data_IF_456781640055
#
_entry.id   IF_456781640055
#
_cell.length_a   1.000
_cell.length_b   1.000
_cell.length_c   1.000
_cell.angle_alpha   90.00
_cell.angle_beta   90.00
_cell.angle_gamma   90.00
#
_symmetry.space_group_name_H-M   'P 1'
#
loop_
_entity.id
_entity.type
_entity.pdbx_description
1 polymer ?
#
# COMPACT_ATOMS: atom_id res chain seq x y z
N UNK A 1 13.31 -16.47 0.64
CA UNK A 1 12.15 -15.24 1.10
C UNK A 1 12.02 -14.34 0.04
N UNK A 2 10.97 -14.40 -0.80
CA UNK A 2 10.22 -13.72 -2.35
C UNK A 2 10.20 -12.19 -0.65
N UNK A 3 11.31 -11.04 -1.14
CA UNK A 3 10.70 -10.03 -0.74
C UNK A 3 9.60 -9.10 -2.01
N UNK A 4 8.00 -8.97 -1.29
CA UNK A 4 7.12 -8.74 -1.96
C UNK A 4 7.51 -7.09 -2.12
N UNK A 5 7.36 -6.77 -3.34
CA UNK A 5 7.39 -5.51 -3.91
C UNK A 5 6.38 -5.24 -4.37
N UNK A 6 5.68 -4.00 -4.80
CA UNK A 6 4.84 -3.33 -5.32
C UNK A 6 5.26 -2.32 -6.27
N UNK A 7 4.20 -2.41 -7.57
CA UNK A 7 4.40 -1.29 -8.30
C UNK A 7 3.37 -0.17 -7.73
N UNK A 8 3.82 1.32 -8.19
CA UNK A 8 2.98 2.19 -7.76
C UNK A 8 1.31 1.93 -8.44
N UNK A 9 1.31 1.16 -9.52
CA UNK A 9 0.10 1.20 -10.54
C UNK A 9 -0.43 -0.02 -9.84
N UNK A 10 0.18 -0.81 -9.11
CA UNK A 10 -0.57 -2.02 -8.35
C UNK A 10 -0.49 -1.51 -6.92
N UNK A 11 0.09 -0.81 -5.91
CA UNK A 11 -0.33 -0.04 -5.19
C UNK A 11 -1.77 0.69 -5.24
N UNK A 12 -1.75 1.64 -5.68
CA UNK A 12 -3.04 2.47 -6.36
C UNK A 12 -3.90 1.57 -6.76
N UNK A 13 -4.17 0.76 -7.30
CA UNK A 13 -5.03 -0.32 -7.40
C UNK A 13 -5.90 -1.25 -6.10
N UNK A 14 -4.59 -1.74 -5.80
CA UNK A 14 -4.71 -2.10 -4.47
C UNK A 14 -5.53 -1.76 -2.99
N UNK A 15 -5.36 -0.04 -3.54
CA UNK A 15 -5.31 0.91 -2.62
C UNK A 15 -6.86 1.48 -2.98
N UNK A 16 -7.60 1.19 -3.85
CA UNK A 16 -8.35 2.20 -4.86
C UNK A 16 -8.45 3.06 -4.85
N UNK A 17 -7.42 3.86 -4.87
CA UNK A 17 -6.52 5.62 -5.07
C UNK A 17 -5.89 6.45 -5.61
N UNK A 18 -6.01 7.08 -6.16
CA UNK A 18 -5.35 7.67 -7.35
C UNK A 18 -3.58 8.00 -7.10
N UNK A 19 -2.73 7.26 -8.15
CA UNK A 19 -1.61 7.18 -7.87
C UNK A 19 -0.62 8.26 -7.93
N UNK A 20 -0.86 9.31 -8.56
CA UNK A 20 -0.73 10.61 -8.04
C UNK A 20 -0.01 10.98 -6.77
N UNK A 21 -1.64 10.67 -5.81
CA UNK A 21 -1.54 10.66 -4.21
C UNK A 21 -0.98 9.64 -3.84
N UNK A 22 -0.86 8.53 -4.04
CA UNK A 22 0.34 7.28 -3.80
C UNK A 22 1.88 8.06 -4.02
N UNK A 23 1.83 8.29 -4.80
CA UNK A 23 3.75 8.99 -5.13
C UNK A 23 3.94 9.83 -4.12
N UNK A 24 3.03 11.24 -3.97
CA UNK A 24 3.30 12.36 -2.79
C UNK A 24 3.66 11.05 -1.48
N UNK A 25 2.75 10.01 -1.41
CA UNK A 25 2.71 9.57 -0.01
C UNK A 25 4.37 8.74 -0.04
N UNK A 26 4.82 7.81 -1.06
CA UNK A 26 5.55 7.25 -1.00
C UNK A 26 7.07 7.95 -0.82
N UNK A 27 6.68 9.00 -1.66
CA UNK A 27 7.64 9.83 -1.14
C UNK A 27 8.30 10.84 -0.55
N UNK A 28 6.73 11.02 0.57
CA UNK A 28 7.12 11.67 2.35
C UNK A 28 7.43 10.36 2.89
N UNK A 29 7.68 8.60 2.27
CA UNK A 29 8.59 7.71 3.15
C UNK A 29 9.73 7.61 2.69
N UNK A 30 10.31 8.58 2.16
CA UNK A 30 11.26 8.20 1.54
C UNK A 30 11.86 7.47 0.62
N UNK A 31 10.83 6.64 -0.22
CA UNK A 31 10.82 5.83 -1.18
C UNK A 31 11.07 6.17 -2.52
N UNK A 32 11.49 5.24 -3.52
CA UNK A 32 11.51 6.16 -4.81
C UNK A 32 10.12 5.48 -5.46
N UNK A 33 9.04 6.02 -5.83
CA UNK A 33 7.93 6.00 -6.58
C UNK A 33 7.62 5.67 -7.52
N UNK A 34 8.80 5.42 -8.37
CA UNK A 34 9.05 4.83 -9.57
C UNK A 34 9.80 3.23 -9.77
N UNK A 35 10.26 3.20 -8.40
CA UNK A 35 11.40 1.86 -8.02
C UNK A 35 9.93 0.80 -7.35
N UNK A 36 10.77 -0.47 -7.40
CA UNK A 36 9.80 -1.22 -6.42
C UNK A 36 9.20 -0.93 -4.61
N UNK A 37 8.57 -0.71 -4.66
CA UNK A 37 7.80 -0.74 -2.97
C UNK A 37 7.85 -1.72 -2.11
N UNK A 38 8.79 -1.67 -0.76
CA UNK A 38 8.26 -2.88 -0.04
C UNK A 38 7.25 -2.48 0.68
N UNK A 39 6.63 -4.11 0.76
CA UNK A 39 5.45 -4.33 1.68
C UNK A 39 5.10 -3.21 2.71
N UNK A 40 6.42 -3.03 3.61
CA UNK A 40 5.99 -1.53 4.85
C UNK A 40 5.87 -0.35 4.23
N UNK A 41 6.30 0.05 3.26
CA UNK A 41 5.89 1.18 2.57
C UNK A 41 4.47 0.95 2.56
N UNK A 42 4.31 0.16 1.23
CA UNK A 42 2.57 0.29 1.04
C UNK A 42 1.69 0.12 2.23
N UNK A 43 2.18 -0.92 3.24
CA UNK A 43 1.42 -0.47 4.68
C UNK A 43 1.22 0.70 4.86
N UNK A 44 2.49 1.62 4.87
CA UNK A 44 2.39 3.05 5.58
C UNK A 44 1.40 3.89 4.81
N UNK A 45 1.63 3.90 3.52
CA UNK A 45 0.92 4.52 2.36
C UNK A 45 -0.38 4.38 2.90
N UNK A 46 -1.58 3.16 2.89
CA UNK A 46 -2.12 2.84 3.32
C UNK A 46 -2.92 3.24 4.49
N UNK A 47 -1.94 2.93 5.67
CA UNK A 47 -2.40 4.31 7.13
C UNK A 47 -2.58 5.61 6.60
N UNK A 48 -1.38 6.21 5.62
CA UNK A 48 -1.51 7.46 5.75
C UNK A 48 -2.70 7.74 5.11
N UNK A 49 -3.62 7.52 4.14
CA UNK A 49 -5.05 7.29 3.43
C UNK A 49 -6.12 6.68 4.32
N UNK A 50 -6.05 6.35 5.26
CA UNK A 50 -6.73 5.47 6.57
C UNK A 50 -7.97 4.46 5.73
N UNK A 51 -7.11 3.70 4.68
CA UNK A 51 -7.69 2.39 4.16
C UNK A 51 -7.12 1.65 5.12
N UNK A 52 -7.97 0.60 5.02
CA UNK A 52 -7.33 -0.91 5.45
C UNK A 52 -6.33 -1.89 4.42
N UNK A 53 -5.35 -1.93 5.43
CA UNK A 53 -4.18 -2.97 4.84
C UNK A 53 -3.62 -4.02 5.72
N UNK A 54 -3.59 -5.25 4.71
CA UNK A 54 -3.52 -5.56 3.45
C UNK A 54 -4.66 -5.17 2.83
N UNK A 55 -4.42 -5.11 1.48
CA UNK A 55 -5.94 -5.34 0.10
C UNK A 55 -6.13 -6.67 0.31
N UNK A 56 -7.06 -7.49 1.18
CA UNK A 56 -7.61 -8.21 1.25
C UNK A 56 -8.53 -8.63 -0.70
N UNK A 57 -7.95 -9.17 -0.95
CA UNK A 57 -8.08 -9.99 -1.97
C UNK A 57 -8.95 -11.25 -1.77
N UNK A 58 -10.25 -10.98 -1.02
CA UNK A 58 -11.08 -11.89 -0.72
C UNK A 58 -10.28 -13.25 0.04
N UNK A 59 -9.85 -12.65 1.19
CA UNK A 59 -9.45 -14.04 2.42
C UNK A 59 -9.40 -13.28 3.86
N UNK A 60 -10.49 -13.49 4.98
CA UNK A 60 -10.56 -13.79 6.11
C UNK A 60 -10.17 -12.34 6.86
N UNK A 61 -10.40 -11.42 7.31
CA UNK A 61 -10.16 -10.66 8.72
C UNK A 61 -11.52 -10.33 9.32
N UNK A 62 -12.52 -11.29 9.70
CA UNK A 62 -13.76 -11.14 10.44
C UNK A 62 -12.41 -11.65 12.11
N UNK A 63 -12.02 -10.37 12.51
CA UNK A 63 -11.26 -9.90 13.56
C UNK A 63 -10.84 -8.47 14.12
N UNK A 64 -11.21 -7.43 14.42
CA UNK A 64 -11.30 -6.69 15.63
C UNK A 64 -11.96 -5.29 15.64
N UNK A 65 -12.96 -5.98 16.03
CA UNK A 65 -14.00 -5.01 16.48
C UNK A 65 -14.94 -5.93 17.41
N UNK A 66 -14.47 -6.61 18.63
CA UNK A 66 -15.38 -6.79 19.90
C UNK A 66 -15.78 -5.15 20.93
#
# INVERSE_FOLDING_TARGET
MATVTYDLKELSRLLGWNPAHCKVIVKQLGADPNGPISEDIAAKVAGKIRRPWPPQIEAEAEAVAS
#
